data_IF_641533404721
#
_entry.id   IF_641533404721
#
_cell.length_a   1.000
_cell.length_b   1.000
_cell.length_c   1.000
_cell.angle_alpha   90.00
_cell.angle_beta   90.00
_cell.angle_gamma   90.00
#
_symmetry.space_group_name_H-M   'P 1'
#
loop_
_entity.id
_entity.type
_entity.pdbx_description
1 polymer ?
#
# COMPACT_ATOMS: atom_id res chain seq x y z
N UNK A 1 -18.96 28.40 8.23
CA UNK A 1 -19.44 26.97 7.92
C UNK A 1 -17.98 26.48 7.44
N UNK A 2 -17.72 25.06 8.10
CA UNK A 2 -16.76 24.33 8.06
C UNK A 2 -16.90 23.05 6.49
N UNK A 3 -16.17 23.75 5.63
CA UNK A 3 -16.37 22.70 4.48
C UNK A 3 -16.05 21.35 4.89
N UNK A 4 -17.15 20.70 4.49
CA UNK A 4 -17.08 18.76 4.22
C UNK A 4 -15.91 18.66 3.58
N UNK A 5 -14.89 17.82 4.18
CA UNK A 5 -13.98 17.34 3.66
C UNK A 5 -14.64 16.24 2.60
N UNK A 6 -13.95 15.72 1.26
CA UNK A 6 -14.33 14.81 0.57
C UNK A 6 -14.13 13.36 0.96
N UNK A 7 -14.98 12.57 1.04
CA UNK A 7 -14.34 11.15 1.14
C UNK A 7 -13.22 10.57 0.41
N UNK A 8 -12.03 9.59 1.48
CA UNK A 8 -11.08 9.29 0.97
C UNK A 8 -10.50 7.94 1.11
N UNK A 9 -10.00 7.36 0.05
CA UNK A 9 -9.34 6.10 0.11
C UNK A 9 -7.99 6.26 0.30
N UNK A 10 -7.41 5.15 1.71
CA UNK A 10 -5.84 5.31 1.68
C UNK A 10 -5.33 4.32 1.75
N UNK A 11 -4.45 4.17 0.76
CA UNK A 11 -3.55 2.62 0.53
C UNK A 11 -2.53 3.06 0.88
N UNK A 12 -1.91 1.78 1.57
CA UNK A 12 -0.57 1.17 2.27
C UNK A 12 -0.14 0.18 1.85
N UNK A 13 1.00 -0.06 1.60
CA UNK A 13 1.63 -1.06 1.35
C UNK A 13 2.28 -2.15 2.12
N UNK A 14 3.72 -1.41 1.93
CA UNK A 14 4.73 -2.28 2.78
C UNK A 14 4.96 -0.69 4.18
N UNK A 15 4.85 -0.92 5.29
CA UNK A 15 5.20 -0.53 6.38
C UNK A 15 6.00 -1.02 7.42
N UNK A 16 7.25 -0.29 7.40
CA UNK A 16 8.66 -0.62 8.20
C UNK A 16 8.92 -0.11 9.85
N UNK A 17 8.14 1.32 9.44
CA UNK A 17 8.01 2.09 10.68
C UNK A 17 6.92 2.16 11.34
N UNK A 18 6.93 1.64 12.74
CA UNK A 18 5.59 1.45 13.22
C UNK A 18 5.27 2.88 13.84
N UNK A 19 6.09 3.39 14.30
CA UNK A 19 6.19 5.45 14.92
C UNK A 19 4.81 6.22 14.09
N UNK A 20 5.72 6.25 12.86
CA UNK A 20 5.54 7.00 12.24
C UNK A 20 3.67 6.23 11.13
N UNK A 21 3.50 4.99 11.37
CA UNK A 21 2.14 4.58 10.46
C UNK A 21 1.08 4.73 12.11
N UNK A 22 1.49 4.60 13.02
CA UNK A 22 0.87 4.93 14.27
C UNK A 22 0.80 6.37 14.34
N UNK A 23 1.04 7.46 14.42
CA UNK A 23 1.21 8.95 14.74
C UNK A 23 0.29 9.07 12.97
N UNK A 24 0.52 8.76 11.76
CA UNK A 24 -0.30 8.63 10.27
C UNK A 24 -1.59 8.07 10.77
N UNK A 25 -1.88 6.85 11.21
CA UNK A 25 -3.21 6.54 11.56
C UNK A 25 -4.32 7.95 12.45
N UNK A 26 -3.74 8.07 13.64
CA UNK A 26 -4.24 8.89 14.46
C UNK A 26 -4.43 9.94 13.40
N UNK A 27 -3.48 10.94 12.94
CA UNK A 27 -4.08 11.93 12.19
C UNK A 27 -5.24 11.72 11.07
N UNK A 28 -4.89 10.65 10.67
CA UNK A 28 -6.35 10.11 9.73
C UNK A 28 -7.70 10.47 10.68
N UNK A 29 -7.68 9.79 11.55
CA UNK A 29 -8.50 9.61 12.53
C UNK A 29 -9.02 10.85 13.12
N UNK A 30 -8.29 11.60 13.45
CA UNK A 30 -8.71 13.00 13.60
C UNK A 30 -9.47 13.46 12.72
N UNK A 31 -9.34 13.52 11.39
CA UNK A 31 -10.04 14.71 10.38
C UNK A 31 -10.88 13.52 9.73
N UNK A 32 -11.02 12.36 9.23
CA UNK A 32 -12.17 11.32 8.83
C UNK A 32 -12.81 10.31 10.01
N UNK A 33 -14.04 10.18 10.08
CA UNK A 33 -14.33 8.92 9.90
C UNK A 33 -13.98 7.76 9.34
N UNK A 34 -12.80 6.51 10.07
CA UNK A 34 -12.58 5.51 9.21
C UNK A 34 -13.75 4.75 9.02
N UNK A 35 -14.27 3.86 8.28
CA UNK A 35 -15.08 3.51 7.51
C UNK A 35 -14.50 1.82 7.52
N UNK A 36 -15.69 0.98 7.52
CA UNK A 36 -15.41 -0.74 7.38
C UNK A 36 -16.26 -0.71 5.65
N UNK A 37 -15.51 -1.84 5.34
CA UNK A 37 -15.98 -2.29 3.70
C UNK A 37 -17.75 -2.29 3.71
N UNK A 38 -18.12 -2.93 4.69
CA UNK A 38 -19.50 -2.72 4.59
C UNK A 38 -20.60 -1.50 4.84
N UNK A 39 -19.25 -0.45 5.70
CA UNK A 39 -20.41 1.22 5.01
C UNK A 39 -20.00 1.43 3.84
N UNK A 40 -19.36 1.05 3.13
CA UNK A 40 -19.09 1.38 1.78
C UNK A 40 -20.26 1.14 0.71
N UNK A 41 -20.24 -0.50 1.25
CA UNK A 41 -21.81 -1.19 0.40
C UNK A 41 -22.91 -0.44 0.68
N UNK A 42 -23.25 -0.41 2.23
CA UNK A 42 -24.40 0.42 2.37
C UNK A 42 -24.66 1.76 1.30
N UNK A 43 -23.36 2.99 1.16
CA UNK A 43 -23.35 3.32 0.35
C UNK A 43 -23.81 3.70 -1.25
N UNK A 44 -22.80 2.40 -1.56
CA UNK A 44 -23.15 1.83 -3.62
C UNK A 44 -24.58 1.37 -2.92
N UNK A 45 -25.06 0.58 -2.55
CA UNK A 45 -26.45 -0.37 -2.62
C UNK A 45 -27.46 0.30 -1.78
N UNK A 46 -27.17 0.96 -0.62
CA UNK A 46 -28.79 1.81 -0.15
C UNK A 46 -28.39 2.94 -0.36
N UNK A 47 -27.92 3.61 -0.54
CA UNK A 47 -27.44 4.97 -0.83
C UNK A 47 -27.29 5.34 0.60
N UNK A 48 -26.63 5.43 1.31
CA UNK A 48 -26.30 5.59 2.83
C UNK A 48 -25.66 6.93 2.46
N UNK A 49 -25.25 8.21 3.14
CA UNK A 49 -24.36 8.91 2.96
C UNK A 49 -22.90 8.71 3.63
N UNK A 50 -22.37 8.71 3.03
CA UNK A 50 -20.59 8.78 3.92
C UNK A 50 -20.25 10.66 3.54
N UNK A 51 -19.79 10.95 4.49
CA UNK A 51 -19.24 12.30 4.49
C UNK A 51 -17.74 12.19 5.79
N UNK A 52 -17.12 13.04 5.28
CA UNK A 52 -15.83 13.07 5.72
C UNK A 52 -15.00 11.34 5.97
N UNK A 53 -15.45 10.56 5.75
CA UNK A 53 -14.97 9.29 5.94
C UNK A 53 -13.31 8.81 4.80
N UNK A 54 -13.04 8.02 5.64
CA UNK A 54 -11.88 7.31 5.11
C UNK A 54 -11.69 5.72 4.74
N UNK A 55 -11.69 5.20 4.17
CA UNK A 55 -10.81 3.51 3.85
C UNK A 55 -9.71 3.62 4.10
N UNK A 56 -9.69 2.19 4.87
CA UNK A 56 -8.13 2.29 5.33
C UNK A 56 -7.95 0.62 4.17
N UNK A 57 -7.32 0.98 2.99
CA UNK A 57 -6.63 -0.50 2.38
C UNK A 57 -5.10 -0.34 2.34
N UNK A 58 -4.72 -1.95 2.29
CA UNK A 58 -3.55 -2.42 2.34
C UNK A 58 -3.14 -3.63 1.33
N UNK A 59 -2.20 -3.06 0.13
CA UNK A 59 -2.32 -4.01 -0.91
C UNK A 59 -1.18 -5.48 -0.47
N UNK A 60 -1.14 -6.28 -1.14
CA UNK A 60 0.12 -7.01 -1.35
C UNK A 60 0.56 -8.43 -0.17
N UNK A 61 -0.26 -8.38 0.62
CA UNK A 61 -0.77 -9.13 1.95
C UNK A 61 1.55 -9.08 2.34
N UNK A 62 2.04 -7.73 2.33
CA UNK A 62 3.15 -8.12 2.60
C UNK A 62 3.29 -8.32 4.12
N UNK A 63 4.26 -9.03 4.77
CA UNK A 63 4.45 -9.56 6.51
C UNK A 63 4.73 -8.40 7.30
N UNK A 64 4.75 -7.05 6.65
CA UNK A 64 4.76 -6.08 7.42
C UNK A 64 3.01 -5.34 7.49
N UNK A 65 1.97 -6.32 7.39
CA UNK A 65 0.99 -6.18 7.24
C UNK A 65 0.68 -6.48 8.66
N UNK A 66 1.71 -8.05 9.19
CA UNK A 66 0.85 -8.52 10.58
C UNK A 66 2.01 -7.82 11.60
N UNK A 67 3.16 -7.60 11.26
CA UNK A 67 4.03 -7.49 12.23
C UNK A 67 3.90 -6.06 12.90
N UNK A 68 3.33 -5.49 11.62
CA UNK A 68 3.25 -3.68 12.10
C UNK A 68 1.63 -3.12 12.11
N UNK A 69 1.22 -3.39 10.70
CA UNK A 69 0.13 -2.41 10.84
C UNK A 69 -1.58 -3.13 11.54
N UNK A 70 -1.60 -4.08 11.12
CA UNK A 70 -2.53 -4.87 11.80
C UNK A 70 -2.35 -5.17 13.21
N UNK A 71 -1.21 -4.95 14.28
CA UNK A 71 -1.26 -4.83 15.62
C UNK A 71 -1.96 -3.13 16.54
N UNK A 72 -1.37 -1.90 15.46
CA UNK A 72 -1.85 -0.92 15.28
C UNK A 72 -3.26 -0.59 15.21
N UNK A 73 -4.04 -1.28 13.64
CA UNK A 73 -5.10 -1.01 13.67
C UNK A 73 -6.16 -1.71 15.03
N UNK A 74 -5.75 -2.60 15.60
CA UNK A 74 -6.41 -3.63 16.66
C UNK A 74 -6.44 -2.23 17.60
N UNK A 75 -5.00 -1.98 17.97
CA UNK A 75 -5.12 -0.92 19.38
C UNK A 75 -6.09 -0.13 19.06
N UNK A 76 -6.17 0.52 17.88
CA UNK A 76 -6.78 1.82 17.72
C UNK A 76 -8.73 1.10 16.98
N UNK A 77 -8.85 0.11 17.43
CA UNK A 77 -10.36 -0.01 16.93
C UNK A 77 -10.63 0.41 15.46
N UNK A 78 -9.90 -0.10 14.45
CA UNK A 78 -10.08 0.59 13.43
C UNK A 78 -10.37 -0.54 12.05
N UNK A 79 -10.99 -0.76 11.24
CA UNK A 79 -11.59 -1.42 10.19
C UNK A 79 -10.25 -0.87 8.65
N UNK A 80 -10.07 -2.20 8.15
CA UNK A 80 -9.14 -1.91 7.03
C UNK A 80 -9.49 -3.22 6.02
N UNK A 81 -9.09 -3.03 4.89
CA UNK A 81 -9.02 -4.11 3.71
C UNK A 81 -7.81 -4.39 3.40
N UNK A 82 -7.57 -5.56 3.23
CA UNK A 82 -6.19 -6.18 3.40
C UNK A 82 -6.48 -7.14 1.62
N UNK A 83 -5.84 -6.33 1.03
CA UNK A 83 -5.95 -7.11 -1.04
C UNK A 83 -4.74 -8.36 -0.97
N UNK A 84 -4.69 -9.65 -0.92
CA UNK A 84 -4.00 -10.07 -1.09
C UNK A 84 -4.15 -11.22 -2.49
N UNK A 85 -3.23 -11.67 -3.01
CA UNK A 85 -2.97 -12.28 -3.93
C UNK A 85 -2.88 -13.96 -3.50
N UNK A 86 -4.23 -14.28 -3.62
CA UNK A 86 -4.17 -15.89 -3.77
C UNK A 86 -3.23 -17.03 -4.20
N UNK A 87 -2.81 -16.69 -5.16
CA UNK A 87 -2.14 -17.48 -6.06
C UNK A 87 -0.22 -17.50 -5.44
N UNK A 88 -0.18 -16.44 -5.34
CA UNK A 88 1.37 -15.98 -4.87
C UNK A 88 1.20 -16.55 -3.23
N UNK A 89 0.41 -16.12 -2.62
CA UNK A 89 0.19 -17.31 -1.03
C UNK A 89 -0.17 -18.89 -1.44
N UNK A 90 -0.84 -19.30 -2.46
CA UNK A 90 -0.91 -20.67 -2.44
C UNK A 90 0.73 -21.38 -3.01
N UNK A 91 1.31 -20.90 -3.68
CA UNK A 91 2.28 -20.75 -4.44
C UNK A 91 3.71 -20.76 -3.26
N UNK A 92 3.81 -20.03 -2.35
CA UNK A 92 4.85 -19.35 -1.81
C UNK A 92 5.78 -18.93 -2.20
N UNK A 93 5.16 -17.54 -3.25
CA UNK A 93 6.06 -17.12 -4.33
C UNK A 93 6.04 -15.73 -3.78
N UNK A 94 7.64 -15.16 -4.33
CA UNK A 94 7.12 -13.65 -3.95
C UNK A 94 6.62 -12.75 -5.32
N UNK A 95 6.17 -11.40 -5.16
CA UNK A 95 6.13 -10.49 -6.41
C UNK A 95 7.05 -10.59 -7.26
N UNK A 96 7.07 -10.27 -8.30
CA UNK A 96 8.23 -9.80 -9.45
C UNK A 96 9.14 -8.77 -8.79
N UNK A 97 8.25 -7.78 -7.90
CA UNK A 97 9.01 -6.50 -7.68
C UNK A 97 9.56 -6.78 -6.38
N UNK A 98 9.27 -7.89 -5.19
CA UNK A 98 10.15 -8.26 -4.13
C UNK A 98 11.57 -9.34 -4.78
N UNK A 99 11.10 -10.03 -5.38
CA UNK A 99 12.01 -11.12 -6.62
C UNK A 99 12.92 -9.99 -7.31
N UNK A 100 13.07 -8.67 -7.56
CA UNK A 100 14.01 -7.86 -8.50
C UNK A 100 14.80 -7.32 -7.04
N UNK A 101 13.85 -6.64 -6.16
CA UNK A 101 14.58 -5.69 -4.81
C UNK A 101 15.62 -6.95 -3.83
N UNK A 102 15.75 -8.04 -4.24
CA UNK A 102 17.04 -9.04 -4.00
C UNK A 102 18.15 -8.77 -4.60
N UNK A 103 18.26 -7.90 -5.82
CA UNK A 103 19.43 -8.23 -6.35
C UNK A 103 19.65 -6.67 -6.45
N UNK A 104 21.37 -6.53 -6.33
CA UNK A 104 21.95 -5.45 -5.92
C UNK A 104 21.88 -4.34 -7.34
N UNK A 105 21.93 -2.95 -7.25
CA UNK A 105 21.47 -2.10 -8.78
C UNK A 105 22.72 -2.85 -9.66
N UNK A 106 23.82 -2.95 -9.47
CA UNK A 106 24.80 -3.13 -10.44
C UNK A 106 24.47 -4.54 -11.29
N UNK A 107 24.42 -5.63 -10.17
CA UNK A 107 23.86 -6.75 -11.32
C UNK A 107 22.37 -6.76 -11.77
N UNK A 108 21.90 -5.95 -11.36
CA UNK A 108 20.38 -5.86 -12.31
C UNK A 108 20.54 -4.97 -13.47
N UNK A 109 21.39 -4.13 -13.10
CA UNK A 109 21.71 -3.34 -14.50
C UNK A 109 23.00 -3.78 -15.78
N UNK A 110 23.21 -4.57 -14.99
CA UNK A 110 24.10 -5.39 -16.20
C UNK A 110 22.95 -7.05 -16.69
N UNK A 111 22.47 -7.47 -15.64
CA UNK A 111 21.13 -7.84 -16.63
C UNK A 111 20.46 -7.32 -17.73
N UNK A 112 19.80 -6.49 -16.91
CA UNK A 112 18.91 -5.66 -17.94
C UNK A 112 19.42 -4.68 -19.38
N UNK A 113 20.90 -4.04 -19.19
CA UNK A 113 21.39 -4.14 -20.44
C UNK A 113 22.16 -5.10 -21.17
N UNK A 114 22.27 -6.56 -20.85
CA UNK A 114 22.83 -7.38 -21.56
C UNK A 114 21.18 -8.06 -22.56
N UNK A 115 20.02 -8.05 -21.71
CA UNK A 115 18.66 -8.63 -22.24
C UNK A 115 17.76 -7.51 -23.10
N UNK A 116 18.45 -6.30 -22.78
CA UNK A 116 17.18 -5.96 -23.76
C UNK A 116 18.30 -4.96 -24.41
N UNK A 117 19.68 -5.12 -24.95
CA UNK A 117 20.84 -4.35 -25.68
C UNK A 117 20.41 -2.90 -25.56
N UNK A 118 20.22 -2.46 -24.08
CA UNK A 118 19.82 -1.05 -23.75
C UNK A 118 20.59 -0.47 -22.88
N UNK A 119 21.47 0.45 -22.42
CA UNK A 119 21.63 1.56 -21.14
C UNK A 119 20.70 2.36 -20.81
N UNK A 120 21.08 1.36 -19.32
CA UNK A 120 19.65 2.35 -18.43
C UNK A 120 20.59 3.37 -17.91
N UNK A 121 21.80 3.61 -18.07
CA UNK A 121 22.47 4.29 -16.69
C UNK A 121 22.32 5.69 -16.98
N UNK A 122 21.20 6.19 -18.31
CA UNK A 122 21.22 7.16 -18.25
C UNK A 122 19.37 8.02 -17.69
N UNK A 123 19.10 7.14 -17.65
CA UNK A 123 18.14 6.82 -16.04
C UNK A 123 18.27 7.71 -14.80
N UNK A 124 19.61 8.25 -14.56
CA UNK A 124 19.78 9.00 -13.39
C UNK A 124 19.09 9.99 -12.75
N UNK A 125 17.92 9.13 -11.79
CA UNK A 125 17.68 10.06 -10.88
C UNK A 125 16.64 9.20 -10.24
N UNK A 126 16.78 8.00 -10.11
CA UNK A 126 16.30 7.23 -9.12
C UNK A 126 16.59 5.59 -9.35
N UNK A 127 16.41 4.73 -8.60
CA UNK A 127 17.23 3.04 -8.91
C UNK A 127 16.50 3.02 -9.67
N UNK A 128 16.82 1.65 -10.33
CA UNK A 128 16.21 0.79 -11.69
C UNK A 128 15.41 0.15 -10.84
N UNK A 129 15.10 0.28 -9.25
CA UNK A 129 13.95 -0.87 -8.94
C UNK A 129 12.50 0.34 -8.64
N UNK A 130 12.78 1.62 -8.57
CA UNK A 130 11.76 2.99 -8.94
C UNK A 130 11.21 2.83 -9.99
N UNK A 131 12.05 2.86 -11.41
CA UNK A 131 11.73 3.07 -12.40
C UNK A 131 11.04 1.97 -12.47
N UNK A 132 11.29 0.38 -12.51
CA UNK A 132 10.18 -0.81 -13.05
C UNK A 132 9.28 -0.59 -12.67
N UNK A 133 8.53 0.05 -11.15
CA UNK A 133 7.47 0.52 -10.54
C UNK A 133 6.38 1.40 -11.24
N UNK A 134 7.38 1.97 -12.28
CA UNK A 134 6.09 3.28 -13.28
C UNK A 134 5.96 2.80 -14.48
N UNK A 135 6.57 1.41 -14.73
CA UNK A 135 6.63 1.56 -16.31
C UNK A 135 5.01 0.15 -16.23
#
# INVERSE_FOLDING_TARGET
>A
MVKAMANKIINFHDVHDKEWFEETILIIKDKYQIVSVESIEEYVYDHNKLRNSCLITVDDGDRTFYDVIFPILVKHDLPAILFVSPEIIKNNQNFWFQEISQFDEISLNKIISEYFNHDFSSFANGSILKNCKIA
#
